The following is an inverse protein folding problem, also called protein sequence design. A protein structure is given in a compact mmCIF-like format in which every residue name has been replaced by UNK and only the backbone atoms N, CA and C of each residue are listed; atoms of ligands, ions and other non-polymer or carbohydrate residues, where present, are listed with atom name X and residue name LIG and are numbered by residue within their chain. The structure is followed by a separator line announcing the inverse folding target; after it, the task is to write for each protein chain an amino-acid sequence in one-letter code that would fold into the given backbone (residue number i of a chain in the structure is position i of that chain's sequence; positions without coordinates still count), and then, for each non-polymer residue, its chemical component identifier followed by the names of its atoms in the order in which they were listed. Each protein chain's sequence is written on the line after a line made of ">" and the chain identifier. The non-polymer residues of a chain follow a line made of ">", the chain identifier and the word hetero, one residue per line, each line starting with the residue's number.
data_IF_369490304350
#
_entry.id   IF_369490304350
#
_cell.length_a   1.000
_cell.length_b   1.000
_cell.length_c   1.000
_cell.angle_alpha   90.00
_cell.angle_beta   90.00
_cell.angle_gamma   90.00
#
_symmetry.space_group_name_H-M   'P 1'
#
loop_
_entity.id
_entity.type
_entity.pdbx_description
1 polymer ?
#
# COMPACT_ATOMS: atom_id res chain seq x y z
N UNK A 1 7.35 15.98 11.50
CA UNK A 1 6.66 14.63 9.75
C UNK A 1 7.63 15.95 8.85
N UNK A 2 8.25 15.10 7.90
CA UNK A 2 8.98 15.18 6.86
C UNK A 2 8.92 15.78 6.08
N UNK A 3 9.69 17.27 5.26
CA UNK A 3 10.01 17.93 4.70
C UNK A 3 10.08 17.52 3.15
N UNK A 4 9.55 16.04 3.04
CA UNK A 4 9.71 15.32 1.91
C UNK A 4 8.73 15.49 0.66
N UNK A 5 9.87 15.83 -0.82
CA UNK A 5 9.03 16.41 -1.87
C UNK A 5 7.95 14.81 -2.01
N UNK A 6 6.65 15.42 -2.11
CA UNK A 6 5.82 14.08 -2.76
C UNK A 6 5.01 15.14 -4.38
N UNK A 7 4.80 13.91 -4.99
CA UNK A 7 3.86 13.89 -6.34
C UNK A 7 2.65 13.15 -6.20
N UNK A 8 1.54 13.93 -6.50
CA UNK A 8 0.36 13.46 -6.36
C UNK A 8 -0.14 13.20 -7.94
N UNK A 9 -0.37 11.87 -8.36
CA UNK A 9 -0.84 11.37 -9.74
C UNK A 9 -2.40 11.44 -9.66
N UNK A 10 -3.46 11.55 -10.01
CA UNK A 10 -4.69 11.43 -10.17
C UNK A 10 -5.52 11.92 -11.76
N UNK A 11 -6.39 11.15 -12.33
CA UNK A 11 -7.45 11.08 -13.07
C UNK A 11 -8.23 11.83 -13.01
N UNK A 12 -8.89 12.10 -12.08
CA UNK A 12 -9.63 13.21 -11.09
C UNK A 12 -8.93 13.53 -9.67
N UNK A 13 -9.08 14.79 -9.55
CA UNK A 13 -8.29 15.24 -8.02
C UNK A 13 -8.97 15.14 -6.70
N UNK A 14 -8.76 13.88 -5.78
CA UNK A 14 -9.56 13.59 -4.90
C UNK A 14 -9.28 13.74 -3.45
N UNK A 15 -7.62 14.03 -3.99
CA UNK A 15 -6.83 13.80 -2.20
C UNK A 15 -6.88 15.09 -1.75
N UNK A 16 -6.66 15.87 -2.54
CA UNK A 16 -6.28 17.31 -2.45
C UNK A 16 -5.40 17.73 -1.64
N UNK A 17 -4.15 17.24 -1.38
CA UNK A 17 -3.42 16.73 -0.18
C UNK A 17 -2.22 18.54 -0.22
N UNK A 18 -1.96 19.09 -1.41
CA UNK A 18 -1.90 20.52 -1.85
C UNK A 18 -2.81 21.34 -0.69
N UNK A 19 -3.79 21.23 -0.92
CA UNK A 19 -4.97 22.04 -0.05
C UNK A 19 -4.87 22.09 1.17
N UNK A 20 -5.31 20.46 1.58
CA UNK A 20 -4.74 20.01 2.81
C UNK A 20 -3.66 20.15 3.50
N UNK A 21 -2.54 20.65 2.95
CA UNK A 21 -1.07 21.04 3.80
C UNK A 21 -0.57 21.53 2.47
N UNK A 22 -1.06 22.98 2.75
CA UNK A 22 -0.60 23.92 2.22
C UNK A 22 1.16 24.62 2.07
N UNK A 23 1.69 24.30 3.15
CA UNK A 23 2.92 24.21 3.26
C UNK A 23 3.92 23.30 3.11
N UNK A 24 3.27 21.90 2.71
CA UNK A 24 4.28 20.71 2.36
C UNK A 24 4.98 21.02 0.93
N UNK A 25 5.66 20.73 0.46
CA UNK A 25 6.13 20.44 -0.88
C UNK A 25 5.35 19.24 -1.28
N UNK A 26 4.18 19.29 -1.90
CA UNK A 26 3.15 18.30 -2.54
C UNK A 26 2.86 19.32 -3.79
N UNK A 27 2.73 18.62 -4.83
CA UNK A 27 2.60 18.85 -6.38
C UNK A 27 1.50 17.73 -6.87
N UNK A 28 0.56 18.39 -7.00
CA UNK A 28 -1.16 17.34 -7.63
C UNK A 28 -0.79 17.46 -8.83
N UNK A 29 -0.94 16.53 -9.49
CA UNK A 29 -0.66 16.17 -11.19
C UNK A 29 -1.87 15.70 -11.49
N UNK A 30 -2.81 15.89 -12.51
CA UNK A 30 -3.82 15.46 -13.43
C UNK A 30 -3.51 14.41 -14.55
N UNK A 31 -3.93 13.34 -14.83
CA UNK A 31 -3.58 12.54 -15.94
C UNK A 31 -5.16 13.09 -16.93
N UNK A 32 -4.95 13.63 -18.12
CA UNK A 32 -5.85 14.05 -19.03
C UNK A 32 -5.52 13.31 -20.80
N UNK A 33 -6.26 13.46 -21.42
CA UNK A 33 -6.31 13.16 -22.81
C UNK A 33 -4.65 13.90 -23.45
N UNK A 34 -4.20 15.05 -22.72
CA UNK A 34 -2.91 15.15 -23.45
C UNK A 34 -1.71 14.41 -22.30
N UNK A 35 -2.11 13.87 -21.56
CA UNK A 35 -1.24 12.97 -20.72
C UNK A 35 -1.62 12.22 -20.16
N UNK A 36 -0.78 10.71 -20.47
CA UNK A 36 -0.89 9.47 -19.57
C UNK A 36 -0.69 9.90 -18.47
N UNK A 37 -0.78 8.31 -17.89
CA UNK A 37 -0.05 8.28 -16.30
C UNK A 37 1.02 7.89 -16.32
N UNK A 38 1.93 7.04 -17.77
CA UNK A 38 3.01 6.87 -17.99
C UNK A 38 3.83 8.13 -17.95
N UNK A 39 3.15 9.23 -19.31
CA UNK A 39 4.13 10.58 -19.58
C UNK A 39 4.09 11.35 -18.02
N UNK A 40 3.22 11.59 -17.15
CA UNK A 40 3.22 12.37 -15.77
C UNK A 40 3.91 11.40 -14.96
N UNK A 41 4.00 10.14 -14.43
CA UNK A 41 5.21 9.45 -14.21
C UNK A 41 6.54 9.64 -14.28
N UNK A 42 6.54 9.42 -15.63
CA UNK A 42 7.98 9.65 -15.78
C UNK A 42 8.98 11.30 -15.42
N UNK A 43 7.70 12.37 -15.94
CA UNK A 43 7.93 13.75 -15.18
C UNK A 43 8.32 13.58 -13.67
N UNK A 44 7.13 13.14 -12.79
CA UNK A 44 7.21 12.80 -11.48
C UNK A 44 9.02 12.69 -11.19
N UNK A 45 9.22 11.33 -12.02
CA UNK A 45 10.33 10.69 -11.37
C UNK A 45 11.52 11.24 -11.70
N UNK A 46 11.44 12.59 -12.84
CA UNK A 46 12.42 13.34 -13.23
C UNK A 46 12.44 14.48 -12.20
N UNK A 47 11.77 14.28 -11.25
CA UNK A 47 11.98 15.35 -10.18
C UNK A 47 12.53 15.16 -8.58
N UNK A 48 12.67 13.75 -9.00
CA UNK A 48 13.26 13.44 -7.42
C UNK A 48 12.32 12.91 -6.34
N UNK A 49 11.32 12.48 -6.36
CA UNK A 49 10.67 13.10 -5.43
C UNK A 49 10.26 11.57 -4.35
N UNK A 50 10.33 11.53 -3.14
CA UNK A 50 10.57 10.76 -2.30
C UNK A 50 9.81 9.90 -2.28
N UNK A 51 8.22 10.21 -2.41
CA UNK A 51 6.72 9.94 -2.46
C UNK A 51 5.90 10.37 -3.80
N UNK A 52 5.70 9.00 -4.70
CA UNK A 52 5.03 9.09 -5.48
C UNK A 52 3.11 8.49 -4.66
N UNK A 53 2.13 9.55 -5.10
CA UNK A 53 0.80 9.19 -4.55
C UNK A 53 0.06 8.85 -5.96
N UNK A 54 -0.30 7.75 -6.19
CA UNK A 54 -0.75 7.40 -7.09
C UNK A 54 -2.45 7.04 -6.81
N UNK A 55 -3.52 7.74 -7.10
CA UNK A 55 -4.94 7.72 -7.10
C UNK A 55 -5.24 6.15 -6.45
N UNK A 56 -5.24 6.04 -7.84
CA UNK A 56 -5.93 4.33 -8.45
C UNK A 56 -5.29 3.56 -9.21
N UNK A 57 -5.00 2.43 -9.52
CA UNK A 57 -4.62 1.48 -10.26
C UNK A 57 -5.56 0.12 -10.85
N UNK A 58 -5.90 1.09 -11.91
CA UNK A 58 -6.72 0.32 -13.06
C UNK A 58 -7.07 0.13 -14.14
N UNK A 59 -5.65 0.25 -14.92
CA UNK A 59 -5.05 0.15 -15.87
C UNK A 59 -3.98 -0.67 -16.16
N UNK A 60 -3.52 -1.39 -17.35
CA UNK A 60 -2.75 -2.05 -17.48
C UNK A 60 -1.46 -1.12 -17.73
N UNK A 61 -1.83 0.24 -18.26
CA UNK A 61 -0.94 0.98 -18.25
C UNK A 61 -0.58 1.77 -17.05
N UNK A 62 -1.47 1.74 -16.09
CA UNK A 62 -1.56 2.12 -15.00
C UNK A 62 -0.14 1.23 -13.76
N UNK A 63 -0.33 -0.12 -14.08
CA UNK A 63 0.39 -1.08 -13.56
C UNK A 63 1.61 -0.70 -13.95
N UNK A 64 1.56 -0.95 -15.18
CA UNK A 64 3.04 -1.08 -15.55
C UNK A 64 3.57 0.50 -15.47
N UNK A 65 3.25 1.27 -14.84
CA UNK A 65 3.83 2.40 -14.73
C UNK A 65 4.09 2.56 -12.86
N UNK A 66 3.57 1.92 -12.32
CA UNK A 66 3.30 1.60 -11.02
C UNK A 66 5.05 0.84 -10.41
N UNK A 67 4.62 -0.38 -11.41
CA UNK A 67 6.21 -1.21 -11.76
C UNK A 67 7.31 -0.88 -12.14
N UNK A 68 7.13 0.24 -12.82
CA UNK A 68 8.21 0.82 -13.19
C UNK A 68 8.99 2.22 -12.10
N UNK A 69 8.11 2.61 -11.50
CA UNK A 69 8.22 3.49 -10.48
C UNK A 69 8.81 3.16 -9.11
N UNK A 70 8.39 1.78 -8.52
CA UNK A 70 8.87 0.66 -7.64
C UNK A 70 10.39 0.24 -7.93
N UNK A 71 10.46 -0.19 -8.77
CA UNK A 71 11.72 -1.22 -9.45
C UNK A 71 12.99 -0.01 -9.76
N UNK A 72 12.65 1.69 -9.21
CA UNK A 72 13.27 2.81 -9.86
C UNK A 72 13.80 3.34 -8.43
N UNK A 73 13.31 2.68 -7.36
CA UNK A 73 13.40 3.14 -5.72
C UNK A 73 12.74 3.92 -5.54
N UNK A 74 12.19 4.69 -6.03
CA UNK A 74 10.47 5.67 -5.40
C UNK A 74 9.94 4.81 -4.27
N UNK A 75 9.70 5.35 -3.54
CA UNK A 75 8.36 5.25 -2.44
C UNK A 75 6.80 5.20 -3.05
N UNK A 76 6.19 4.70 -3.27
CA UNK A 76 4.96 4.70 -3.79
C UNK A 76 3.59 4.28 -2.94
N UNK A 77 2.64 5.16 -2.89
CA UNK A 77 1.30 4.44 -2.48
C UNK A 77 0.29 4.79 -3.50
N UNK A 78 -0.55 3.70 -3.52
CA UNK A 78 -1.72 3.62 -4.53
C UNK A 78 -2.72 2.76 -3.72
N UNK A 79 -3.53 2.64 -4.39
CA UNK A 79 -5.23 2.59 -4.01
C UNK A 79 -5.72 1.25 -5.21
N UNK A 80 -5.54 0.34 -4.98
CA UNK A 80 -6.57 -0.71 -6.38
C UNK A 80 -7.97 -1.52 -5.58
N UNK A 81 -8.44 -1.43 -6.19
CA UNK A 81 -10.06 -2.78 -5.98
C UNK A 81 -9.22 -4.10 -5.82
N UNK A 82 -10.15 -4.55 -4.52
CA UNK A 82 -9.46 -6.05 -4.79
C UNK A 82 -10.45 -6.30 -3.34
N UNK A 83 -10.84 -7.87 -3.18
CA UNK A 83 -11.31 -8.26 -2.16
C UNK A 83 -10.71 -8.23 -0.92
N UNK A 84 -9.36 -8.61 -1.26
CA UNK A 84 -8.18 -9.36 -0.02
C UNK A 84 -7.09 -8.71 -0.23
N UNK A 85 -6.23 -8.17 0.75
CA UNK A 85 -5.19 -7.61 0.71
C UNK A 85 -4.01 -8.54 0.15
N UNK A 86 -4.30 -9.72 0.47
CA UNK A 86 -3.48 -10.57 -0.01
C UNK A 86 -3.76 -11.05 -1.49
N UNK A 87 -4.71 -10.87 -2.02
CA UNK A 87 -4.89 -10.78 -3.63
C UNK A 87 -4.47 -9.55 -4.30
N UNK A 88 -3.90 -9.15 -3.82
CA UNK A 88 -3.31 -7.47 -4.99
C UNK A 88 -2.12 -7.83 -5.69
N UNK A 89 -1.33 -9.01 -5.68
CA UNK A 89 -0.43 -9.19 -6.52
C UNK A 89 -1.18 -9.86 -7.71
N UNK A 90 -2.57 -10.65 -7.86
CA UNK A 90 -3.03 -11.13 -8.82
C UNK A 90 -4.05 -10.25 -9.29
N UNK A 91 -4.58 -9.45 -8.34
CA UNK A 91 -5.64 -8.48 -9.26
C UNK A 91 -4.62 -7.39 -9.75
N UNK A 92 -3.49 -6.81 -9.73
CA UNK A 92 -2.23 -6.30 -10.31
C UNK A 92 -1.61 -7.19 -11.77
N UNK A 93 -1.68 -8.19 -11.85
CA UNK A 93 -1.59 -8.75 -12.82
C UNK A 93 -2.81 -9.08 -13.96
N UNK A 94 -3.89 -9.10 -13.32
CA UNK A 94 -5.14 -9.41 -14.32
C UNK A 94 -5.78 -7.97 -15.09
N UNK A 95 -5.18 -6.99 -14.49
CA UNK A 95 -5.01 -5.75 -15.46
C UNK A 95 -4.22 -5.64 -16.87
N UNK A 96 -3.34 -6.42 -16.49
CA UNK A 96 -2.24 -6.64 -17.85
C UNK A 96 -2.98 -7.43 -18.78
N UNK A 97 -3.90 -7.85 -18.36
CA UNK A 97 -4.34 -8.57 -20.41
C UNK A 97 -3.44 -10.17 -20.18
N UNK A 98 -3.08 -10.49 -19.63
CA UNK A 98 -2.25 -11.95 -19.71
C UNK A 98 -0.98 -11.78 -20.98
N UNK A 99 -0.65 -10.54 -20.90
CA UNK A 99 0.38 -10.13 -21.60
C UNK A 99 1.89 -10.83 -21.12
N UNK A 100 2.26 -11.08 -20.02
CA UNK A 100 3.32 -11.45 -19.36
C UNK A 100 3.70 -12.82 -18.53
N UNK A 101 4.53 -13.23 -18.39
CA UNK A 101 4.86 -14.32 -17.53
C UNK A 101 4.24 -14.21 -16.12
N UNK A 102 3.85 -14.77 -15.91
CA UNK A 102 2.71 -14.56 -14.57
C UNK A 102 3.96 -14.75 -12.72
N UNK A 103 4.69 -15.83 -13.19
CA UNK A 103 6.03 -15.99 -12.21
C UNK A 103 6.54 -14.92 -11.95
N UNK A 104 7.41 -14.51 -13.25
CA UNK A 104 7.98 -13.25 -13.44
C UNK A 104 7.36 -11.76 -12.56
N UNK A 105 6.17 -12.13 -12.86
CA UNK A 105 5.59 -11.23 -12.47
C UNK A 105 5.01 -10.76 -11.36
N UNK A 106 4.72 -11.79 -10.83
CA UNK A 106 4.33 -11.78 -9.13
C UNK A 106 5.82 -11.98 -8.13
N UNK A 107 6.57 -12.19 -8.86
CA UNK A 107 8.14 -12.39 -8.51
C UNK A 107 8.52 -10.86 -7.89
N UNK A 108 8.25 -10.06 -9.22
CA UNK A 108 8.48 -8.54 -9.48
C UNK A 108 7.70 -7.64 -8.47
N UNK A 109 6.66 -7.88 -8.18
CA UNK A 109 5.83 -7.36 -7.22
C UNK A 109 6.04 -7.88 -6.27
N UNK A 110 6.07 -8.71 -5.43
CA UNK A 110 6.25 -8.75 -4.28
C UNK A 110 7.33 -8.54 -3.60
N UNK A 111 8.73 -8.18 -4.74
CA UNK A 111 10.00 -7.73 -4.40
C UNK A 111 9.86 -6.31 -4.09
N UNK A 112 8.97 -5.69 -4.30
CA UNK A 112 8.81 -3.87 -4.52
C UNK A 112 7.75 -3.56 -3.95
N UNK A 113 6.56 -4.75 -3.27
CA UNK A 113 5.69 -4.01 -2.74
C UNK A 113 5.62 -4.74 -1.54
N UNK A 114 6.02 -3.80 -0.74
CA UNK A 114 5.99 -4.51 0.40
C UNK A 114 4.67 -4.83 1.57
N UNK A 115 3.74 -3.97 1.90
CA UNK A 115 2.59 -3.97 2.23
C UNK A 115 1.68 -3.27 1.36
N UNK A 116 0.08 -4.96 1.74
CA UNK A 116 -1.18 -4.08 1.39
C UNK A 116 -1.96 -4.23 2.33
N UNK A 117 -2.71 -3.58 2.19
CA UNK A 117 -3.69 -3.17 3.19
C UNK A 117 -5.33 -3.34 3.12
N UNK A 118 -6.38 -3.92 3.24
CA UNK A 118 -7.61 -4.13 3.29
C UNK A 118 -8.26 -3.22 3.85
N UNK A 119 -9.06 -2.13 3.59
CA UNK A 119 -9.87 -1.16 4.27
C UNK A 119 -11.46 -1.41 3.76
N UNK A 120 -12.11 -1.78 4.69
CA UNK A 120 -13.56 -1.84 4.09
C UNK A 120 -14.46 -0.61 5.22
N UNK A 121 -15.37 -0.50 4.16
CA UNK A 121 -16.18 0.71 4.34
C UNK A 121 -17.44 0.19 4.83
N UNK A 122 -18.18 0.35 5.71
CA UNK A 122 -19.72 0.26 6.02
C UNK A 122 -20.30 2.05 6.75
N UNK A 123 -21.75 1.79 6.85
CA UNK A 123 -22.68 2.42 7.55
C UNK A 123 -22.90 1.69 9.13
N UNK A 124 -22.08 2.34 10.24
CA UNK A 124 -22.18 1.56 11.48
C UNK A 124 -23.77 2.59 11.28
N UNK A 125 -24.71 1.40 12.22
CA UNK A 125 -26.17 1.41 13.08
C UNK A 125 -25.75 2.15 14.50
N UNK A 126 -24.54 1.69 14.84
CA UNK A 126 -24.50 2.15 16.33
C UNK A 126 -24.10 4.00 16.13
N UNK A 127 -23.43 4.01 15.30
CA UNK A 127 -22.70 5.82 15.62
C UNK A 127 -23.62 6.60 14.71
N UNK A 128 -24.45 6.17 13.95
CA UNK A 128 -25.13 6.56 12.59
C UNK A 128 -24.47 7.51 11.96
N UNK A 129 -22.85 6.93 11.78
CA UNK A 129 -22.06 7.47 10.59
C UNK A 129 -21.39 6.36 9.97
N UNK A 130 -20.47 7.16 8.41
CA UNK A 130 -19.71 5.62 7.73
C UNK A 130 -18.66 5.77 8.45
N UNK A 131 -18.39 4.11 8.65
CA UNK A 131 -16.77 4.14 9.08
C UNK A 131 -16.39 3.62 8.40
N UNK A 132 -14.69 3.56 8.11
CA UNK A 132 -13.90 2.05 7.74
C UNK A 132 -13.16 1.90 8.84
N UNK A 133 -12.92 0.57 8.30
CA UNK A 133 -11.64 -0.27 9.67
C UNK A 133 -11.01 -1.18 8.65
N UNK A 134 -9.57 -1.03 8.91
CA UNK A 134 -8.46 -2.20 8.24
C UNK A 134 -9.35 -3.08 9.20
N UNK A 135 -8.91 -4.65 7.69
CA UNK A 135 -9.74 -5.56 8.08
C UNK A 135 -8.57 -6.68 7.46
N UNK A 136 -7.50 -6.31 6.82
CA UNK A 136 -6.13 -7.27 6.74
C UNK A 136 -4.99 -6.48 6.31
N UNK A 137 -3.75 -6.63 6.87
CA UNK A 137 -2.79 -6.13 6.60
C UNK A 137 -1.67 -7.33 6.15
N UNK A 138 -0.81 -7.21 4.75
CA UNK A 138 -0.57 -8.31 4.16
C UNK A 138 1.00 -7.91 3.78
N UNK A 139 2.23 -8.51 4.48
CA UNK A 139 3.35 -8.28 3.88
C UNK A 139 3.64 -9.13 2.36
N UNK A 140 4.39 -8.52 1.37
CA UNK A 140 5.01 -9.33 0.26
C UNK A 140 6.76 -9.41 0.30
N UNK A 141 7.32 -10.19 -0.14
CA UNK A 141 8.65 -10.75 -0.30
C UNK A 141 8.89 -11.60 -0.51
N UNK A 142 10.00 -11.83 -1.59
CA UNK A 142 10.72 -13.13 -2.17
C UNK A 142 11.94 -13.02 -1.29
N UNK A 143 11.83 -15.00 -1.38
CA UNK A 143 12.54 -15.90 -0.04
C UNK A 143 14.04 -15.82 -0.71
N UNK A 144 14.63 -16.58 0.04
CA UNK A 144 15.88 -16.78 -0.40
C UNK A 144 15.96 -17.71 -1.77
N UNK A 145 15.30 -18.99 -2.00
CA UNK A 145 14.97 -19.48 -2.97
C UNK A 145 14.00 -18.66 -4.18
N UNK A 146 14.11 -17.73 -4.09
CA UNK A 146 13.66 -16.40 -5.38
C UNK A 146 12.09 -16.92 -5.25
N UNK A 147 11.38 -17.00 -3.79
CA UNK A 147 9.87 -17.88 -4.23
C UNK A 147 9.12 -16.24 -3.88
N UNK A 148 8.11 -16.21 -4.68
CA UNK A 148 7.11 -14.92 -3.98
C UNK A 148 6.18 -15.61 -2.65
N UNK A 149 6.47 -15.15 -1.57
CA UNK A 149 5.84 -15.30 -0.52
C UNK A 149 5.03 -13.81 0.07
N UNK A 150 3.98 -14.37 0.81
CA UNK A 150 3.02 -13.04 1.62
C UNK A 150 2.67 -13.63 2.92
N UNK A 151 2.60 -13.06 3.95
CA UNK A 151 2.51 -13.45 5.54
C UNK A 151 1.27 -12.01 5.90
N UNK A 152 0.24 -12.66 6.40
CA UNK A 152 -0.67 -11.90 6.98
C UNK A 152 -0.57 -11.37 8.43
N UNK A 153 0.49 -10.25 8.42
CA UNK A 153 0.27 -9.47 9.92
C UNK A 153 -1.10 -9.35 10.53
N UNK A 154 -1.78 -8.96 9.69
CA UNK A 154 -3.02 -8.68 10.83
C UNK A 154 -4.11 -8.87 9.99
N UNK A 155 -5.07 -9.38 10.89
CA UNK A 155 -6.72 -9.84 10.47
C UNK A 155 -7.82 -9.62 11.58
N UNK A 156 -8.67 -8.88 10.81
CA UNK A 156 -9.81 -9.01 11.55
C UNK A 156 -10.91 -10.05 10.67
N UNK A 157 -11.55 -10.97 11.76
CA UNK A 157 -12.88 -11.71 11.33
C UNK A 157 -14.04 -11.66 11.29
N UNK A 158 -14.45 -12.30 10.45
CA UNK A 158 -16.44 -11.63 10.69
C UNK A 158 -17.08 -11.41 12.00
N UNK A 159 -16.20 -12.36 13.18
CA UNK A 159 -17.08 -12.24 14.75
C UNK A 159 -16.02 -11.07 14.97
N UNK A 160 -15.52 -10.64 14.46
CA UNK A 160 -15.16 -8.83 15.04
C UNK A 160 -12.96 -9.52 16.17
N UNK A 161 -13.18 -10.69 15.92
CA UNK A 161 -11.75 -10.94 16.64
C UNK A 161 -10.40 -10.92 15.52
N UNK A 162 -9.59 -10.42 16.16
CA UNK A 162 -8.31 -9.73 15.27
C UNK A 162 -7.14 -11.38 15.66
N UNK A 163 -6.35 -11.22 14.91
CA UNK A 163 -5.08 -12.11 14.56
C UNK A 163 -4.03 -11.18 14.07
N UNK A 164 -2.94 -11.43 15.08
CA UNK A 164 -1.68 -11.15 14.64
C UNK A 164 -0.52 -12.00 14.07
N UNK A 165 0.06 -12.17 13.25
CA UNK A 165 1.68 -13.05 13.14
C UNK A 165 2.65 -11.51 13.08
N UNK A 166 3.66 -11.86 13.63
CA UNK A 166 4.59 -11.62 13.21
C UNK A 166 5.48 -11.02 12.02
N UNK A 167 5.98 -9.87 11.57
CA UNK A 167 6.22 -9.33 10.62
C UNK A 167 7.56 -10.53 9.98
N UNK A 168 7.81 -10.79 8.88
CA UNK A 168 9.03 -11.70 8.51
C UNK A 168 9.85 -11.04 8.64
N UNK A 169 11.62 -11.66 8.75
CA UNK A 169 12.73 -11.08 8.78
C UNK A 169 13.07 -9.91 7.73
N UNK A 170 12.69 -10.33 6.30
CA UNK A 170 12.55 -9.65 5.22
C UNK A 170 11.94 -8.38 5.71
N UNK A 171 10.80 -8.10 6.15
CA UNK A 171 10.13 -6.60 6.15
C UNK A 171 11.07 -5.95 7.37
N UNK A 172 11.34 -7.11 8.72
CA UNK A 172 12.64 -6.35 9.71
C UNK A 172 13.47 -5.74 9.24
N UNK A 173 14.09 -6.38 8.38
CA UNK A 173 15.67 -6.15 7.96
C UNK A 173 15.49 -4.37 6.75
N UNK A 174 14.42 -4.94 5.88
CA UNK A 174 13.87 -3.37 5.01
C UNK A 174 13.37 -2.34 5.95
N UNK A 175 12.68 -2.32 7.23
CA UNK A 175 12.78 -1.53 7.90
C UNK A 175 13.69 -1.15 8.67
N UNK A 176 14.27 -1.44 8.77
CA UNK A 176 15.69 -0.99 9.45
C UNK A 176 16.97 -0.70 8.83
N UNK A 177 17.13 -1.20 7.25
CA UNK A 177 17.70 0.05 6.69
C UNK A 177 16.80 1.20 6.45
N UNK A 178 15.47 1.53 6.47
CA UNK A 178 14.70 2.56 6.42
C UNK A 178 15.40 4.15 7.96
N UNK A 179 15.78 3.12 9.05
CA UNK A 179 15.71 3.34 9.96
C UNK A 179 14.56 3.25 11.18
N UNK A 180 14.04 2.66 10.93
CA UNK A 180 12.69 2.09 11.58
C UNK A 180 12.89 0.94 12.31
N UNK A 181 12.93 1.22 13.62
CA UNK A 181 13.24 -0.28 14.82
C UNK A 181 12.24 -0.65 15.28
N UNK A 182 11.27 -2.04 14.55
CA UNK A 182 9.98 -2.83 15.71
C UNK A 182 10.76 -2.89 16.80
N UNK A 183 9.44 -2.07 17.55
CA UNK A 183 10.00 -2.71 18.89
C UNK A 183 8.87 -4.41 18.87
N UNK A 184 9.67 -5.42 19.97
CA UNK A 184 9.91 -6.82 20.07
C UNK A 184 8.21 -6.88 20.35
N UNK A 185 7.23 -5.99 21.22
CA UNK A 185 6.36 -6.07 22.33
C UNK A 185 5.00 -5.28 21.08
N UNK A 186 5.33 -5.06 20.27
CA UNK A 186 4.33 -4.48 19.06
C UNK A 186 3.62 -5.79 18.56
N UNK A 187 3.61 -6.96 18.82
CA UNK A 187 3.18 -8.31 18.05
C UNK A 187 3.05 -9.15 19.15
N UNK A 188 3.29 -9.13 20.58
CA UNK A 188 3.33 -10.40 20.89
C UNK A 188 2.16 -11.07 21.98
N UNK A 189 1.32 -9.74 21.47
CA UNK A 189 -0.47 -9.59 22.32
C UNK A 189 -1.21 -10.42 21.45
N UNK A 190 -1.31 -11.60 21.39
CA UNK A 190 -2.76 -12.29 20.63
C UNK A 190 -3.03 -13.61 20.86
N UNK A 191 -2.07 -14.65 21.83
CA UNK A 191 -2.64 -16.01 22.44
C UNK A 191 -3.11 -16.07 23.92
N UNK A 192 -4.10 -14.88 24.20
CA UNK A 192 -4.82 -15.45 24.90
C UNK A 192 -5.84 -14.24 25.70
N UNK A 193 -6.01 -13.00 24.79
CA UNK A 193 -6.87 -11.93 25.01
C UNK A 193 -8.03 -11.77 24.48
N UNK A 194 -9.13 -12.91 24.40
CA UNK A 194 -10.10 -12.49 24.58
C UNK A 194 -10.37 -11.65 25.80
N UNK A 195 -11.54 -10.41 24.62
CA UNK A 195 -11.40 -9.40 25.57
C UNK A 195 -10.67 -8.76 26.55
N UNK A 196 -10.45 -7.53 25.75
CA UNK A 196 -10.03 -5.87 26.67
C UNK A 196 -10.35 -5.43 25.01
N UNK A 197 -11.06 -4.35 25.37
CA UNK A 197 -10.76 -3.24 24.37
C UNK A 197 -9.51 -2.25 24.15
N UNK A 198 -9.16 -2.20 23.09
CA UNK A 198 -7.75 -1.03 22.89
C UNK A 198 -7.75 -0.20 23.12
N UNK A 199 -7.90 0.88 24.06
CA UNK A 199 -7.88 2.13 23.95
C UNK A 199 -6.69 2.75 23.34
N UNK A 200 -7.51 2.90 21.91
CA UNK A 200 -6.46 3.98 21.35
C UNK A 200 -6.49 5.09 21.98
N UNK A 201 -4.93 5.48 22.17
CA UNK A 201 -4.25 6.51 23.13
C UNK A 201 -3.81 7.07 21.70
N UNK A 202 -4.29 8.29 21.28
CA UNK A 202 -4.37 9.35 20.18
C UNK A 202 -2.41 9.69 20.12
N UNK A 203 -2.46 8.98 18.74
CA UNK A 203 -0.96 10.54 18.14
C UNK A 203 -1.25 11.40 17.03
#
# INVERSE_FOLDING_TARGET
>A
ASDVYKRQIEDTLELHLDKIFPHRDIVAMKTNNIASYSDVLVTCMRQNPRWILLSEVRSAEAVTAVRNSISSGHNIISTIHSDRALNIPMRLYSLLENSQDIDQFLKSIHRYVQIGVHVKGYMSKELGRFQREIIEVVEFYVDENNEAKSNIIFKKSLDGKFSFNNPSKYLIDYLGVQGVTLKPDYFVKSKNDTNSEAEIESL
#
